data_IF_894956208610
#
_entry.id   IF_894956208610
#
_cell.length_a   1.000
_cell.length_b   1.000
_cell.length_c   1.000
_cell.angle_alpha   90.00
_cell.angle_beta   90.00
_cell.angle_gamma   90.00
#
_symmetry.space_group_name_H-M   'P 1'
#
loop_
_entity.id
_entity.type
_entity.pdbx_description
1 polymer ?
#
# COMPACT_ATOMS: atom_id res chain seq x y z
N UNK A 1 23.24 -8.73 0.25
CA UNK A 1 22.89 -7.23 0.61
C UNK A 1 21.65 -7.13 1.44
N UNK A 2 21.50 -7.57 2.36
CA UNK A 2 20.12 -7.08 2.79
C UNK A 2 19.55 -5.94 3.36
N UNK A 3 18.19 -5.74 3.12
CA UNK A 3 17.76 -4.27 3.21
C UNK A 3 16.81 -4.23 4.25
N UNK A 4 17.26 -3.02 5.40
CA UNK A 4 15.83 -2.69 6.13
C UNK A 4 15.04 -2.47 5.79
N UNK A 5 14.05 -2.44 5.54
CA UNK A 5 12.86 -1.65 5.45
C UNK A 5 11.21 -1.43 6.09
N UNK A 6 10.82 -0.34 6.50
CA UNK A 6 9.69 0.12 7.41
C UNK A 6 8.50 -0.01 6.67
N UNK A 7 8.49 0.88 5.54
CA UNK A 7 7.79 0.11 4.45
C UNK A 7 8.62 0.39 2.88
N UNK A 8 7.93 -0.78 2.10
CA UNK A 8 8.53 -0.30 0.57
C UNK A 8 7.17 -0.89 -0.27
N UNK A 9 7.01 -0.35 -1.65
CA UNK A 9 6.33 -0.61 -2.59
C UNK A 9 7.57 -1.19 -3.95
N UNK A 10 6.88 -1.93 -4.79
CA UNK A 10 7.73 -2.65 -5.85
C UNK A 10 7.04 -2.65 -7.66
N UNK A 11 7.42 -2.44 -8.30
CA UNK A 11 6.85 -2.74 -9.70
C UNK A 11 7.11 -1.29 -10.33
N UNK A 12 6.63 -1.69 -11.66
CA UNK A 12 6.57 -0.81 -13.13
C UNK A 12 6.07 0.54 -12.61
N UNK A 13 4.87 0.85 -11.82
CA UNK A 13 4.14 2.37 -11.41
C UNK A 13 4.43 2.25 -9.58
N UNK A 14 5.47 1.98 -9.29
CA UNK A 14 5.61 1.82 -7.81
C UNK A 14 5.78 3.14 -6.48
N UNK A 15 6.62 3.94 -8.06
CA UNK A 15 6.52 5.40 -7.26
C UNK A 15 6.25 6.31 -6.65
N UNK A 16 4.55 6.51 -7.03
CA UNK A 16 3.54 6.65 -6.35
C UNK A 16 2.70 6.35 -5.27
N UNK A 17 3.35 4.54 -5.08
CA UNK A 17 3.18 4.13 -3.68
C UNK A 17 4.05 4.85 -2.65
N UNK A 18 5.45 4.43 -3.52
CA UNK A 18 6.78 4.66 -2.45
C UNK A 18 6.09 5.93 -1.67
N UNK A 19 5.99 7.17 -2.72
CA UNK A 19 5.73 8.58 -2.00
C UNK A 19 4.94 8.61 -1.11
N UNK A 20 3.31 7.99 -1.10
CA UNK A 20 2.76 7.66 -0.26
C UNK A 20 3.20 7.53 1.50
N UNK A 21 3.50 6.25 0.78
CA UNK A 21 4.60 5.28 2.07
C UNK A 21 5.38 6.24 2.75
N UNK A 22 6.22 7.34 2.30
CA UNK A 22 7.38 8.18 2.51
C UNK A 22 6.02 9.29 3.64
N UNK A 23 5.05 9.89 3.09
CA UNK A 23 4.36 11.10 3.62
C UNK A 23 3.78 9.83 5.12
N UNK A 24 3.65 8.69 4.96
CA UNK A 24 2.69 8.62 6.73
C UNK A 24 3.54 7.38 7.35
N UNK A 25 5.01 7.54 7.10
CA UNK A 25 6.42 6.50 7.66
C UNK A 25 5.82 6.70 9.48
N UNK A 26 5.72 7.81 9.67
CA UNK A 26 5.88 8.35 10.96
C UNK A 26 4.46 7.86 11.96
N UNK A 27 3.43 7.54 11.07
CA UNK A 27 2.34 7.31 11.72
C UNK A 27 2.45 5.63 11.51
N UNK A 28 3.52 4.66 11.05
CA UNK A 28 2.65 3.29 11.11
C UNK A 28 3.46 3.02 12.56
N UNK A 29 4.25 3.36 13.43
CA UNK A 29 4.14 2.91 14.54
C UNK A 29 3.08 2.80 15.87
N UNK A 30 1.74 3.88 15.46
CA UNK A 30 1.22 3.85 16.42
C UNK A 30 0.03 3.16 15.71
N UNK A 31 -0.15 3.02 14.36
CA UNK A 31 -0.66 2.14 13.45
C UNK A 31 -1.35 0.92 14.19
N UNK A 32 -2.97 0.00 14.17
CA UNK A 32 -3.03 -1.39 14.42
C UNK A 32 -2.83 -1.78 12.92
N UNK A 33 -3.14 -2.90 13.15
CA UNK A 33 -2.85 -4.09 11.76
C UNK A 33 -4.11 -3.59 11.02
N UNK A 34 -5.27 -3.15 10.91
CA UNK A 34 -6.28 -2.71 10.24
C UNK A 34 -5.78 -1.15 9.61
N UNK A 35 -5.09 -0.33 10.58
CA UNK A 35 -4.76 0.78 9.88
C UNK A 35 -3.51 0.48 8.79
N UNK A 36 -2.71 -0.22 9.04
CA UNK A 36 -1.72 -0.39 8.17
C UNK A 36 -2.17 -1.62 7.21
N UNK A 37 -3.15 -2.17 7.25
CA UNK A 37 -3.26 -2.39 5.40
C UNK A 37 -4.47 -1.75 4.84
N UNK A 38 -5.11 -0.31 5.51
CA UNK A 38 -4.83 0.35 4.69
C UNK A 38 -4.44 1.62 4.00
N UNK A 39 -3.00 2.07 4.96
CA UNK A 39 -2.14 2.12 4.15
C UNK A 39 -1.38 1.42 3.39
N UNK A 40 -1.20 0.28 3.19
CA UNK A 40 -0.94 -0.78 2.46
C UNK A 40 -1.92 -0.11 0.94
N UNK A 41 -2.67 -0.52 0.82
CA UNK A 41 -4.25 -0.46 -0.20
C UNK A 41 -4.41 1.17 -1.06
N UNK A 42 -4.43 1.81 0.52
CA UNK A 42 -4.05 3.68 -0.35
C UNK A 42 -3.05 3.66 -1.13
N UNK A 43 -1.54 3.59 -1.04
CA UNK A 43 -0.18 3.17 -1.49
C UNK A 43 -0.42 2.34 -2.54
N UNK A 44 -1.08 1.15 -2.76
CA UNK A 44 -1.05 0.46 -3.81
C UNK A 44 -2.42 1.29 -4.74
N UNK A 45 -3.43 1.42 -4.34
CA UNK A 45 -4.29 2.76 -5.04
C UNK A 45 -3.78 3.87 -6.21
N UNK A 46 -2.49 4.70 -5.18
CA UNK A 46 -2.08 5.77 -6.29
C UNK A 46 -1.03 4.80 -7.01
N UNK A 47 -0.65 3.85 -7.34
CA UNK A 47 0.05 2.76 -8.51
C UNK A 47 -1.00 2.41 -9.49
N UNK A 48 -2.25 2.67 -9.32
CA UNK A 48 -2.84 2.43 -10.35
C UNK A 48 -2.99 3.14 -11.50
N UNK A 49 -3.77 2.94 -12.79
CA UNK A 49 -3.92 3.90 -13.43
C UNK A 49 -5.33 4.64 -13.16
N UNK A 50 -5.32 5.61 -14.24
CA UNK A 50 -6.53 6.57 -13.69
C UNK A 50 -7.99 5.91 -13.97
N UNK A 51 -7.51 5.30 -14.98
CA UNK A 51 -8.75 4.38 -14.81
C UNK A 51 -9.07 2.90 -14.64
N UNK A 52 -8.32 2.74 -13.48
CA UNK A 52 -8.72 1.32 -12.82
C UNK A 52 -8.76 1.70 -11.63
N UNK A 53 -9.22 1.24 -10.48
CA UNK A 53 -9.52 0.89 -9.41
C UNK A 53 -9.36 -0.43 -8.86
N UNK A 54 -9.04 -0.68 -7.21
CA UNK A 54 -8.82 -1.74 -6.34
C UNK A 54 -10.26 -2.61 -6.47
N UNK A 55 -10.15 -3.87 -7.13
CA UNK A 55 -11.08 -4.84 -6.89
C UNK A 55 -10.56 -6.09 -5.94
N UNK A 56 -11.69 -6.63 -5.41
CA UNK A 56 -11.37 -8.04 -5.12
C UNK A 56 -10.65 -9.29 -5.75
N UNK A 57 -10.67 -8.69 -7.39
CA UNK A 57 -10.30 -9.70 -8.37
C UNK A 57 -8.60 -9.41 -8.59
N UNK A 58 -8.04 -8.32 -7.99
CA UNK A 58 -6.85 -7.63 -8.33
C UNK A 58 -6.18 -7.65 -7.30
N UNK A 59 -6.66 -7.21 -6.47
CA UNK A 59 -6.21 -7.25 -4.90
C UNK A 59 -6.23 -8.24 -3.67
N UNK A 60 -4.97 -8.57 -3.18
CA UNK A 60 -4.71 -10.11 -2.49
C UNK A 60 -3.89 -9.15 -1.02
N UNK A 61 -3.96 -9.23 0.51
CA UNK A 61 -3.53 -8.84 1.35
C UNK A 61 -3.14 -9.82 2.32
N UNK A 62 -1.61 -9.65 2.58
CA UNK A 62 -0.89 -10.79 3.36
C UNK A 62 -0.67 -10.17 4.68
N UNK A 63 -0.87 -11.05 6.28
CA UNK A 63 -0.68 -10.79 7.29
C UNK A 63 0.21 -11.44 8.02
N UNK A 64 1.31 -11.11 8.75
CA UNK A 64 1.75 -11.88 9.67
C UNK A 64 2.58 -10.95 10.28
N UNK A 65 2.91 -11.36 12.02
CA UNK A 65 3.60 -10.48 12.55
C UNK A 65 3.40 -11.42 14.12
N UNK A 66 3.24 -10.20 15.16
CA UNK A 66 3.01 -10.74 16.39
C UNK A 66 1.38 -10.39 16.97
N UNK A 67 1.04 -11.08 18.22
CA UNK A 67 -0.79 -11.25 18.23
C UNK A 67 -0.10 -10.46 19.53
N UNK A 68 -0.40 -9.54 19.69
CA UNK A 68 -1.23 -8.99 21.21
C UNK A 68 0.30 -7.95 21.71
N UNK A 69 0.48 -7.16 22.06
CA UNK A 69 1.59 -6.44 23.13
C UNK A 69 1.70 -7.15 24.22
N UNK A 70 2.84 -7.77 24.16
CA UNK A 70 3.65 -8.08 25.07
C UNK A 70 3.52 -10.04 24.86
N UNK A 71 2.42 -10.34 24.10
CA UNK A 71 2.39 -11.87 23.95
C UNK A 71 3.80 -12.45 22.99
N UNK A 72 4.76 -13.31 22.96
CA UNK A 72 5.65 -13.83 21.97
C UNK A 72 5.00 -15.17 21.04
N UNK A 73 3.62 -14.71 20.77
CA UNK A 73 2.99 -15.62 19.96
C UNK A 73 2.54 -14.95 18.53
N UNK A 74 3.47 -15.57 17.78
CA UNK A 74 3.67 -15.11 16.50
C UNK A 74 2.42 -15.55 15.47
N UNK A 75 1.87 -14.18 15.23
CA UNK A 75 0.87 -14.88 13.49
C UNK A 75 1.81 -14.74 12.59
N UNK A 76 0.97 -16.21 12.38
CA UNK A 76 1.64 -17.07 11.27
C UNK A 76 0.84 -16.29 10.20
N UNK A 77 1.92 -16.50 8.81
CA UNK A 77 1.27 -15.53 7.52
C UNK A 77 0.14 -15.99 7.59
N UNK A 78 -1.34 -15.02 6.84
CA UNK A 78 -2.42 -15.51 6.43
C UNK A 78 -2.38 -14.80 5.18
N UNK A 79 -2.79 -15.09 4.24
CA UNK A 79 -3.58 -14.27 3.04
C UNK A 79 -4.93 -14.29 3.06
N UNK A 80 -5.11 -13.14 2.63
CA UNK A 80 -6.78 -12.36 2.17
C UNK A 80 -7.20 -12.51 0.86
N UNK A 81 -7.95 -13.19 -0.01
CA UNK A 81 -7.71 -12.89 -1.18
C UNK A 81 -9.41 -12.57 -1.60
N UNK A 82 -9.93 -12.86 -2.97
CA UNK A 82 -11.37 -12.22 -3.17
C UNK A 82 -12.27 -11.50 -2.67
N UNK A 83 -13.54 -12.44 -1.83
CA UNK A 83 -14.51 -11.59 -1.18
C UNK A 83 -13.90 -11.14 0.38
N UNK A 84 -12.39 -11.75 0.75
CA UNK A 84 -11.84 -11.59 2.14
C UNK A 84 -11.08 -10.14 2.30
N UNK A 85 -10.94 -9.68 1.31
CA UNK A 85 -10.22 -8.35 0.93
C UNK A 85 -11.33 -7.47 0.71
N UNK A 86 -12.88 -7.39 0.50
CA UNK A 86 -13.76 -6.62 -0.03
C UNK A 86 -14.10 -5.97 0.91
N UNK A 87 -14.20 -6.14 2.62
CA UNK A 87 -14.29 -4.99 3.35
C UNK A 87 -13.23 -3.75 3.49
N UNK A 88 -12.20 -4.12 2.97
CA UNK A 88 -10.97 -3.23 2.71
C UNK A 88 -10.97 -2.56 1.87
N UNK A 89 -10.82 -3.24 0.55
CA UNK A 89 -10.85 -2.33 -0.94
C UNK A 89 -12.35 -1.45 -0.84
N UNK A 90 -13.71 -1.83 -0.38
CA UNK A 90 -14.43 -0.58 -0.11
C UNK A 90 -14.53 0.45 0.53
N UNK A 91 -13.88 0.09 2.26
CA UNK A 91 -13.19 1.50 2.94
C UNK A 91 -12.07 2.31 2.34
N UNK A 92 -11.56 2.04 1.22
CA UNK A 92 -10.51 2.50 0.70
C UNK A 92 -10.82 3.56 -0.67
N UNK A 93 -12.22 3.15 -1.07
CA UNK A 93 -12.75 3.29 -2.31
C UNK A 93 -13.80 4.64 -1.49
N UNK A 94 -14.21 4.05 -0.68
CA UNK A 94 -15.09 5.04 -0.25
C UNK A 94 -14.62 6.57 0.42
N UNK A 95 -13.17 6.26 1.22
CA UNK A 95 -12.20 7.28 1.89
C UNK A 95 -12.19 8.27 0.84
N UNK A 96 -12.56 9.12 0.36
CA UNK A 96 -12.22 10.37 -0.70
C UNK A 96 -12.64 11.99 0.32
N UNK A 97 -11.90 12.54 1.23
CA UNK A 97 -11.57 13.59 1.36
C UNK A 97 -10.31 14.01 1.74
N UNK A 98 -9.60 14.54 0.76
CA UNK A 98 -8.49 15.84 0.77
C UNK A 98 -7.14 15.49 1.24
N UNK A 99 -6.31 15.22 0.24
CA UNK A 99 -5.12 16.01 0.46
C UNK A 99 -4.59 16.15 -0.94
N UNK A 100 -4.50 17.21 -1.70
CA UNK A 100 -3.52 17.85 -2.74
C UNK A 100 -2.99 18.09 -2.44
N UNK A 101 -2.10 18.11 -2.53
CA UNK A 101 -0.36 18.93 -2.91
C UNK A 101 0.26 18.28 -3.93
N UNK A 102 0.16 18.78 -5.02
CA UNK A 102 0.86 18.19 -5.98
C UNK A 102 2.02 19.37 -6.54
N UNK A 103 3.27 18.77 -6.05
CA UNK A 103 4.41 20.19 -5.70
C UNK A 103 5.62 18.58 -6.16
N UNK A 104 5.84 19.27 -7.37
CA UNK A 104 6.96 18.49 -7.79
C UNK A 104 6.66 17.50 -9.32
N UNK A 105 7.20 18.77 -10.71
CA UNK A 105 7.57 18.33 -11.70
C UNK A 105 8.90 17.12 -11.50
N UNK A 106 8.85 16.22 -12.17
CA UNK A 106 9.52 15.53 -13.22
C UNK A 106 9.38 14.27 -13.99
N UNK A 107 9.01 15.24 -15.09
CA UNK A 107 8.75 14.59 -16.28
C UNK A 107 10.48 14.02 -17.01
N UNK A 108 10.63 12.90 -16.31
CA UNK A 108 11.99 12.02 -17.15
C UNK A 108 11.33 11.46 -17.77
N UNK A 109 11.15 11.90 -19.22
CA UNK A 109 10.86 11.31 -20.50
C UNK A 109 11.53 9.62 -20.55
N UNK A 110 10.32 8.61 -20.37
CA UNK A 110 11.23 7.69 -20.63
C UNK A 110 11.38 7.43 -22.35
N UNK A 111 12.29 7.44 -22.62
CA UNK A 111 12.88 7.35 -24.04
C UNK A 111 12.50 5.75 -24.12
N UNK A 112 11.76 4.46 -24.31
CA UNK A 112 11.73 3.74 -24.98
C UNK A 112 12.39 3.40 -26.10
N UNK A 113 13.88 2.67 -25.68
CA UNK A 113 14.85 2.55 -26.71
C UNK A 113 14.36 1.43 -27.41
N UNK A 114 13.74 1.31 -28.59
CA UNK A 114 13.22 0.27 -30.09
C UNK A 114 14.14 -0.16 -30.63
N UNK A 115 14.86 -1.27 -30.46
CA UNK A 115 15.64 -2.21 -30.74
C UNK A 115 16.63 -1.49 -32.19
#
# INVERSE_FOLDING_TARGET
MTQEMVACAIGARSQMARTYLERHLEEFQDCGREELVKHGLRALKESLAQDKELTVENTSVGVVGVKGEGEKRIQAFRLFDGQDVKQWVDLVADGVEAEVAHTGDTTESMEIDDA
#
